data_IF_827074019331
#
_entry.id   IF_827074019331
#
_cell.length_a   1.000
_cell.length_b   1.000
_cell.length_c   1.000
_cell.angle_alpha   90.00
_cell.angle_beta   90.00
_cell.angle_gamma   90.00
#
_symmetry.space_group_name_H-M   'P 1'
#
loop_
_entity.id
_entity.type
_entity.pdbx_description
1 polymer ?
#
# COMPACT_ATOMS: atom_id res chain seq x y z
N UNK A 1 2.85 4.71 -32.04
CA UNK A 1 2.88 4.26 -30.54
C UNK A 1 3.78 5.38 -29.80
N UNK A 2 2.92 5.34 -28.97
CA UNK A 2 3.02 6.84 -27.98
C UNK A 2 3.06 6.03 -26.57
N UNK A 3 3.05 5.11 -26.46
CA UNK A 3 2.73 4.65 -24.66
C UNK A 3 4.32 4.98 -23.89
N UNK A 4 5.15 4.00 -24.38
CA UNK A 4 6.47 4.11 -23.93
C UNK A 4 6.91 5.60 -23.30
N UNK A 5 6.76 6.60 -23.82
CA UNK A 5 7.11 7.83 -23.65
C UNK A 5 6.46 8.62 -22.70
N UNK A 6 5.42 7.93 -22.25
CA UNK A 6 4.84 8.70 -20.94
C UNK A 6 4.75 8.02 -19.95
N UNK A 7 5.48 6.83 -20.03
CA UNK A 7 5.91 6.10 -19.00
C UNK A 7 7.08 6.35 -18.39
N UNK A 8 8.10 6.27 -18.92
CA UNK A 8 9.46 7.03 -18.62
C UNK A 8 9.65 8.62 -18.31
N UNK A 9 8.63 9.37 -18.58
CA UNK A 9 8.27 10.99 -17.89
C UNK A 9 7.50 10.85 -16.86
N UNK A 10 6.50 10.09 -16.75
CA UNK A 10 6.49 9.37 -15.28
C UNK A 10 6.76 9.41 -14.10
N UNK A 11 7.78 8.19 -14.70
CA UNK A 11 8.89 7.48 -13.62
C UNK A 11 9.69 8.73 -13.07
N UNK A 12 10.21 9.34 -13.89
CA UNK A 12 11.33 10.55 -13.95
C UNK A 12 10.42 11.72 -13.50
N UNK A 13 9.15 12.04 -12.79
CA UNK A 13 8.52 12.96 -12.31
C UNK A 13 7.94 12.23 -10.85
N UNK A 14 7.89 11.07 -10.68
CA UNK A 14 7.77 10.10 -9.54
C UNK A 14 8.81 10.27 -8.47
N UNK A 15 9.86 10.14 -8.36
CA UNK A 15 11.20 10.16 -7.24
C UNK A 15 10.99 11.88 -6.60
N UNK A 16 11.03 12.61 -7.79
CA UNK A 16 11.24 14.22 -7.28
C UNK A 16 9.96 14.58 -6.58
N UNK A 17 9.02 14.21 -6.61
CA UNK A 17 7.54 14.39 -6.07
C UNK A 17 7.31 13.44 -4.83
N UNK A 18 7.58 12.55 -4.66
CA UNK A 18 7.49 11.66 -3.58
C UNK A 18 8.75 12.05 -2.38
N UNK A 19 10.18 12.57 -3.12
CA UNK A 19 11.21 13.09 -2.04
C UNK A 19 10.31 14.56 -1.29
N UNK A 20 9.44 15.14 -2.04
CA UNK A 20 9.00 16.28 -1.79
C UNK A 20 7.39 16.46 -0.79
N UNK A 21 6.66 14.78 -0.77
CA UNK A 21 6.05 14.81 -0.09
C UNK A 21 6.61 13.88 1.14
N UNK A 22 8.21 13.27 1.20
CA UNK A 22 8.44 13.22 2.69
C UNK A 22 8.71 14.13 3.10
N UNK A 23 9.34 15.43 2.61
CA UNK A 23 10.27 16.21 3.33
C UNK A 23 9.02 17.24 4.01
N UNK A 24 7.84 17.14 3.44
CA UNK A 24 6.65 18.17 4.37
C UNK A 24 5.59 17.25 4.74
N UNK A 25 6.07 16.24 5.21
CA UNK A 25 5.62 15.00 5.66
C UNK A 25 4.07 14.54 5.35
N UNK A 26 3.96 14.88 4.17
CA UNK A 26 2.52 14.37 3.27
C UNK A 26 2.43 12.99 2.93
N UNK A 27 4.22 12.50 3.26
CA UNK A 27 3.68 10.44 3.19
C UNK A 27 3.22 10.07 4.34
N UNK A 28 3.88 10.56 5.60
CA UNK A 28 3.28 10.13 6.85
C UNK A 28 2.13 10.65 7.04
N UNK A 29 1.45 11.60 6.68
CA UNK A 29 -0.35 11.82 6.63
C UNK A 29 -0.81 10.61 5.65
N UNK A 30 -0.28 10.31 4.80
CA UNK A 30 -1.12 9.22 3.76
C UNK A 30 -0.87 7.94 4.44
N UNK A 31 0.01 7.58 5.13
CA UNK A 31 0.15 6.56 5.75
C UNK A 31 -0.44 6.15 6.88
N UNK A 32 -0.19 7.11 7.47
CA UNK A 32 -1.49 7.19 9.41
C UNK A 32 -2.42 6.93 8.91
N UNK A 33 -3.25 7.74 7.22
CA UNK A 33 -4.67 7.55 7.59
C UNK A 33 -4.94 6.20 6.57
N UNK A 34 -3.90 5.61 5.53
CA UNK A 34 -4.40 4.08 5.07
C UNK A 34 -4.18 3.05 6.60
N UNK A 35 -3.69 3.02 7.06
CA UNK A 35 -3.04 2.61 8.86
C UNK A 35 -4.78 2.93 9.05
N UNK A 36 -5.07 3.60 9.36
CA UNK A 36 -6.29 3.59 10.06
C UNK A 36 -7.51 3.32 9.52
N UNK A 37 -7.66 3.25 8.10
CA UNK A 37 -8.69 3.17 7.41
C UNK A 37 -8.60 1.48 7.11
N UNK A 38 -8.10 1.13 7.07
CA UNK A 38 -7.34 -0.31 6.76
C UNK A 38 -7.64 -1.24 8.70
N UNK A 39 -7.25 -0.70 9.46
CA UNK A 39 -8.04 -0.94 10.77
C UNK A 39 -9.76 -0.22 10.96
N UNK A 40 -10.17 0.44 10.73
CA UNK A 40 -11.52 0.42 10.93
C UNK A 40 -12.47 -0.47 9.98
N UNK A 41 -11.84 -0.72 8.22
CA UNK A 41 -12.31 -1.88 7.89
C UNK A 41 -12.22 -2.94 8.09
N UNK A 42 -11.18 -4.02 9.18
CA UNK A 42 -11.23 -4.90 9.78
C UNK A 42 -10.20 -5.77 8.94
N UNK A 43 -9.49 -5.17 7.91
CA UNK A 43 -8.25 -5.71 7.16
C UNK A 43 -7.31 -6.05 7.89
N UNK A 44 -6.87 -4.82 8.81
CA UNK A 44 -5.34 -5.76 9.49
C UNK A 44 -5.86 -6.77 10.42
N UNK A 45 -6.95 -7.15 10.98
CA UNK A 45 -7.54 -8.31 11.91
C UNK A 45 -7.99 -9.63 10.86
N UNK A 46 -8.28 -9.69 9.75
CA UNK A 46 -8.67 -10.46 8.38
C UNK A 46 -7.35 -10.95 8.32
N UNK A 47 -6.03 -9.80 8.02
CA UNK A 47 -4.63 -10.38 7.95
C UNK A 47 -4.03 -11.16 8.65
N UNK A 48 -4.24 -10.82 10.17
CA UNK A 48 -3.81 -11.72 11.00
C UNK A 48 -4.75 -12.90 11.77
N UNK A 49 -5.31 -13.02 10.76
CA UNK A 49 -5.90 -14.11 11.15
C UNK A 49 -5.28 -15.67 10.43
N UNK A 50 -5.72 -14.67 8.95
CA UNK A 50 -4.78 -15.66 7.99
C UNK A 50 -3.22 -16.57 7.77
N UNK A 51 -2.67 -15.06 8.27
CA UNK A 51 -1.52 -15.26 8.73
C UNK A 51 -1.01 -16.22 9.64
N UNK A 52 -1.82 -16.38 11.09
CA UNK A 52 -2.37 -17.51 11.91
C UNK A 52 -2.53 -18.61 11.51
N UNK A 53 -3.85 -18.41 10.56
CA UNK A 53 -3.97 -20.15 10.18
C UNK A 53 -3.28 -21.05 9.35
N UNK A 54 -2.49 -19.76 8.15
CA UNK A 54 -1.24 -20.63 7.47
C UNK A 54 -0.16 -21.08 8.39
N UNK A 55 0.41 -20.25 9.68
CA UNK A 55 1.35 -20.66 10.27
C UNK A 55 1.21 -21.81 10.98
N UNK A 56 -0.16 -21.95 10.94
CA UNK A 56 -1.02 -23.61 12.15
C UNK A 56 -1.18 -24.49 11.00
N UNK A 57 -1.14 -24.63 9.84
CA UNK A 57 -1.49 -25.05 8.61
C UNK A 57 0.02 -26.02 8.57
N UNK A 58 1.17 -24.79 8.50
CA UNK A 58 2.53 -25.64 8.26
C UNK A 58 3.27 -25.84 9.40
N UNK A 59 2.42 -25.86 10.66
CA UNK A 59 3.43 -26.48 11.90
C UNK A 59 3.63 -28.41 11.91
N UNK A 60 2.76 -28.82 11.48
CA UNK A 60 2.26 -30.02 10.97
C UNK A 60 3.65 -30.16 9.89
N UNK A 61 3.92 -29.60 8.93
CA UNK A 61 4.99 -29.95 8.05
C UNK A 61 6.82 -28.90 8.58
N UNK A 62 6.92 -29.06 9.68
CA UNK A 62 8.16 -28.72 10.39
C UNK A 62 7.96 -26.66 10.81
N UNK A 63 7.04 -26.16 10.26
CA UNK A 63 6.91 -24.87 10.28
C UNK A 63 7.35 -23.74 9.14
N UNK A 64 6.84 -22.71 9.28
CA UNK A 64 7.33 -21.59 8.24
C UNK A 64 8.03 -20.55 8.89
N UNK A 65 9.09 -19.88 8.04
CA UNK A 65 9.40 -18.67 8.12
C UNK A 65 8.58 -17.44 7.82
N UNK A 66 9.21 -16.76 8.49
CA UNK A 66 8.24 -15.23 8.41
C UNK A 66 8.42 -15.05 7.05
N UNK A 67 9.56 -14.94 6.52
CA UNK A 67 9.98 -14.26 5.01
C UNK A 67 8.62 -15.18 4.19
N UNK A 68 8.47 -16.54 4.75
CA UNK A 68 8.23 -17.27 3.41
C UNK A 68 6.46 -17.15 3.56
N UNK A 69 5.87 -16.67 4.64
CA UNK A 69 4.66 -16.57 5.26
C UNK A 69 4.46 -15.24 4.71
N UNK A 70 5.52 -13.88 4.37
CA UNK A 70 5.30 -12.72 4.39
C UNK A 70 5.12 -12.70 2.21
N UNK A 71 5.64 -13.27 1.84
CA UNK A 71 6.26 -14.01 -0.15
C UNK A 71 4.94 -14.07 -0.53
N UNK A 72 3.99 -15.41 0.84
CA UNK A 72 2.46 -15.56 0.30
C UNK A 72 1.59 -15.03 0.16
N UNK A 73 1.35 -14.10 1.41
CA UNK A 73 0.61 -13.64 2.24
C UNK A 73 0.31 -11.90 1.24
N UNK A 74 1.49 -11.79 1.40
CA UNK A 74 1.31 -9.91 0.42
C UNK A 74 0.27 -9.96 -0.37
N UNK A 75 0.99 -10.69 -1.61
CA UNK A 75 0.01 -10.69 -2.95
C UNK A 75 -1.21 -10.47 -2.21
N UNK A 76 -1.96 -11.34 -1.79
CA UNK A 76 -3.61 -11.69 -1.08
C UNK A 76 -3.61 -10.15 -0.01
N UNK A 77 -2.90 -9.77 0.15
CA UNK A 77 -3.06 -8.54 1.71
C UNK A 77 -3.72 -7.97 0.28
N UNK A 78 -2.70 -7.31 -0.78
CA UNK A 78 -2.68 -6.51 -1.27
C UNK A 78 -4.23 -6.35 -2.52
N UNK A 79 -4.76 -7.73 -2.76
CA UNK A 79 -5.92 -7.85 -3.58
C UNK A 79 -6.92 -7.48 -2.57
N UNK A 80 -7.09 -7.74 -1.08
CA UNK A 80 -8.20 -8.30 0.01
C UNK A 80 -8.37 -6.45 0.36
N UNK A 81 -7.36 -5.61 -0.19
CA UNK A 81 -7.62 -4.10 0.27
C UNK A 81 -9.04 -3.58 -0.08
N UNK A 82 -9.53 -2.87 0.86
CA UNK A 82 -11.45 -2.57 0.28
C UNK A 82 -11.03 -1.81 -0.81
N UNK A 83 -12.26 -2.12 -1.89
CA UNK A 83 -11.71 -0.56 -2.78
C UNK A 83 -12.46 0.46 -2.77
N UNK A 84 -12.92 1.04 -1.42
CA UNK A 84 -13.27 2.22 -0.76
C UNK A 84 -12.43 2.61 -0.31
N UNK A 85 -11.77 2.10 0.72
CA UNK A 85 -10.25 1.96 1.02
C UNK A 85 -9.43 3.15 0.02
N UNK A 86 -9.42 1.97 -0.78
CA UNK A 86 -8.13 2.27 -2.32
C UNK A 86 -9.01 3.48 -2.84
N UNK A 87 -10.09 3.96 -3.04
CA UNK A 87 -10.37 4.87 -3.47
C UNK A 87 -9.96 6.04 -2.63
N UNK A 88 -10.10 6.07 -1.39
CA UNK A 88 -10.46 7.36 -0.71
C UNK A 88 -8.88 7.63 -0.21
N UNK A 89 -8.29 6.78 -0.50
CA UNK A 89 -6.69 7.05 -0.20
C UNK A 89 -6.01 7.73 -1.53
N UNK A 90 -6.63 7.08 -3.04
CA UNK A 90 -6.33 7.99 -4.01
C UNK A 90 -6.66 9.28 -3.82
N UNK A 91 -7.91 9.79 -3.50
CA UNK A 91 -8.37 10.84 -3.58
C UNK A 91 -7.53 11.50 -2.72
N UNK A 92 -7.15 11.62 -2.25
CA UNK A 92 -5.58 12.10 -0.33
C UNK A 92 -4.94 12.63 -1.35
N UNK A 93 -4.07 11.44 -2.26
CA UNK A 93 -3.15 11.60 -2.98
C UNK A 93 -3.50 12.51 -4.32
N UNK A 94 -4.57 12.75 -4.60
CA UNK A 94 -4.77 13.62 -5.69
C UNK A 94 -4.66 15.00 -4.92
N UNK A 95 -5.25 15.25 -4.40
CA UNK A 95 -5.56 16.55 -3.47
C UNK A 95 -4.32 17.00 -3.13
N UNK A 96 -2.91 16.38 -2.61
CA UNK A 96 -1.91 16.66 -2.24
C UNK A 96 -1.26 16.93 -3.69
N UNK A 97 -1.35 16.05 -4.64
CA UNK A 97 -0.39 16.24 -5.93
C UNK A 97 -1.04 17.92 -6.46
N UNK A 98 -2.43 17.70 -6.44
CA UNK A 98 -2.96 19.35 -6.65
C UNK A 98 -2.13 20.74 -6.16
N UNK A 99 -1.96 20.75 -4.86
CA UNK A 99 -1.44 21.31 -3.96
C UNK A 99 -0.32 21.83 -4.47
N UNK A 100 0.60 20.75 -4.90
CA UNK A 100 2.08 20.59 -5.30
C UNK A 100 2.50 21.23 -6.54
N UNK A 101 1.13 21.42 -7.31
CA UNK A 101 1.59 21.71 -8.78
C UNK A 101 0.87 23.15 -9.25
N UNK A 102 0.11 23.76 -8.35
CA UNK A 102 -0.30 25.11 -8.34
C UNK A 102 1.64 25.95 -8.51
N UNK A 103 1.49 26.35 -9.62
CA UNK A 103 2.40 27.14 -10.62
C UNK A 103 1.93 28.78 -10.73
#
# INVERSE_FOLDING_TARGET
MPSVAKDTRSAALYAPLRRRMIENGDWDRIAARLARELNESGWIDKFKDQSKEMARAAENTGGISVDTLMAELAPQAQGEVPSAVRQDIIGVIRKLLEKQIEF
#
